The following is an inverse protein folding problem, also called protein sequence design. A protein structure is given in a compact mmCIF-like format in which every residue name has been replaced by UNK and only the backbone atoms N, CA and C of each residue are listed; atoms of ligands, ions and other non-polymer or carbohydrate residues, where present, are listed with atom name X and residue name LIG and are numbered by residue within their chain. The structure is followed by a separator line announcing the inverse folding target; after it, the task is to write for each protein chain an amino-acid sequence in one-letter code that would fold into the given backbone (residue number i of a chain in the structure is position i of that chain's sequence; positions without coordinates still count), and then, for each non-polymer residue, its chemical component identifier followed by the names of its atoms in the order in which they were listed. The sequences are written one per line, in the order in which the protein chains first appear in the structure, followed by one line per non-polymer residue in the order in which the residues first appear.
data_IF_964999298989
#
_entry.id   IF_964999298989
#
_cell.length_a   1.000
_cell.length_b   1.000
_cell.length_c   1.000
_cell.angle_alpha   90.00
_cell.angle_beta   90.00
_cell.angle_gamma   90.00
#
_symmetry.space_group_name_H-M   'P 1'
#
loop_
_entity.id
_entity.type
_entity.pdbx_description
1 polymer ?
#
# COMPACT_ATOMS: atom_id res chain seq x y z
N UNK A 1 -12.70 4.26 -47.85
CA UNK A 1 -12.21 2.45 -48.12
C UNK A 1 -10.92 1.99 -47.12
N UNK A 2 -11.20 1.08 -46.44
CA UNK A 2 -10.62 0.36 -45.43
C UNK A 2 -9.17 0.20 -44.94
N UNK A 3 -8.53 0.15 -44.31
CA UNK A 3 -7.78 -1.02 -43.89
C UNK A 3 -6.15 -1.08 -43.63
N UNK A 4 -5.61 -1.36 -43.04
CA UNK A 4 -5.61 -1.80 -41.33
C UNK A 4 -4.48 -1.80 -40.89
N UNK A 5 -4.59 -1.96 -39.24
CA UNK A 5 -3.52 -1.91 -38.85
C UNK A 5 -2.54 -3.28 -38.47
N UNK A 6 -1.17 -3.17 -38.78
CA UNK A 6 -0.27 -3.57 -39.00
C UNK A 6 -0.07 -5.16 -38.16
N UNK A 7 -0.15 -6.61 -39.05
CA UNK A 7 -0.49 -7.87 -37.75
C UNK A 7 0.45 -8.45 -37.46
N UNK A 8 1.67 -7.57 -36.78
CA UNK A 8 3.10 -8.36 -36.00
C UNK A 8 2.69 -7.78 -34.71
N UNK A 9 2.40 -7.99 -33.90
CA UNK A 9 3.04 -9.16 -32.89
C UNK A 9 4.61 -8.23 -32.08
N UNK A 10 4.28 -7.82 -30.41
CA UNK A 10 3.56 -9.44 -29.84
C UNK A 10 3.05 -8.66 -28.68
N UNK A 11 2.49 -9.70 -28.03
CA UNK A 11 1.24 -9.84 -27.01
C UNK A 11 1.62 -9.18 -25.46
N UNK A 12 0.43 -9.26 -24.36
CA UNK A 12 0.45 -8.47 -23.85
C UNK A 12 2.01 -8.81 -22.88
N UNK A 13 2.76 -8.17 -22.57
CA UNK A 13 3.45 -8.16 -21.19
C UNK A 13 2.65 -9.08 -19.72
N UNK A 14 3.17 -10.01 -19.03
CA UNK A 14 2.24 -10.64 -18.24
C UNK A 14 2.01 -9.73 -16.81
N UNK A 15 3.01 -8.75 -16.94
CA UNK A 15 3.05 -7.84 -15.64
C UNK A 15 2.20 -6.52 -16.27
N UNK A 16 1.69 -6.24 -17.62
CA UNK A 16 1.01 -4.73 -17.64
C UNK A 16 -0.78 -5.04 -17.93
N UNK A 17 -1.09 -5.13 -17.11
CA UNK A 17 -2.79 -4.10 -16.85
C UNK A 17 -3.16 -3.77 -17.97
N UNK A 18 -4.40 -4.26 -18.57
CA UNK A 18 -4.81 -3.33 -19.67
C UNK A 18 -5.89 -3.00 -19.39
N UNK A 19 -5.88 -1.51 -19.50
CA UNK A 19 -6.79 -0.03 -19.21
C UNK A 19 -7.65 0.15 -20.56
N UNK A 20 -8.82 -0.18 -20.84
CA UNK A 20 -9.15 0.39 -22.22
C UNK A 20 -9.66 1.52 -22.46
N UNK A 21 -9.78 2.61 -21.00
CA UNK A 21 -10.04 3.92 -21.65
C UNK A 21 -8.45 4.78 -21.46
N UNK A 22 -7.39 4.29 -21.13
CA UNK A 22 -5.94 5.26 -21.34
C UNK A 22 -6.18 6.16 -20.26
N UNK A 23 -7.36 6.25 -19.57
CA UNK A 23 -6.93 7.22 -18.15
C UNK A 23 -6.56 6.48 -16.77
N UNK A 24 -5.79 5.27 -16.90
CA UNK A 24 -5.23 4.89 -15.95
C UNK A 24 -4.08 4.53 -16.71
N UNK A 25 -2.64 5.49 -16.66
CA UNK A 25 -1.42 5.57 -16.44
C UNK A 25 -0.87 3.82 -16.71
N UNK A 26 -0.35 2.98 -17.41
CA UNK A 26 -0.76 1.76 -16.50
C UNK A 26 -0.18 1.63 -15.17
N UNK A 27 -0.99 1.47 -14.67
CA UNK A 27 -0.65 1.02 -13.29
C UNK A 27 -0.26 -0.39 -12.67
N UNK A 28 1.17 -0.30 -12.70
CA UNK A 28 2.34 -1.48 -12.60
C UNK A 28 1.75 -1.91 -11.10
N UNK A 29 2.13 -3.31 -11.27
CA UNK A 29 2.03 -4.13 -9.84
C UNK A 29 2.89 -3.49 -9.25
N UNK A 30 2.61 -2.96 -7.80
CA UNK A 30 3.65 -2.77 -6.79
C UNK A 30 4.57 -3.96 -6.34
N UNK A 31 5.61 -3.61 -6.53
CA UNK A 31 7.01 -4.60 -6.01
C UNK A 31 7.82 -3.75 -4.82
N UNK A 32 7.76 -4.78 -3.37
CA UNK A 32 8.40 -5.04 -2.62
C UNK A 32 10.01 -5.60 -2.29
N UNK A 33 10.98 -4.55 -1.79
CA UNK A 33 12.08 -4.96 -2.08
C UNK A 33 12.60 -4.95 -0.12
N UNK A 34 13.34 -5.91 -0.05
CA UNK A 34 13.86 -5.70 1.38
C UNK A 34 14.22 -4.25 1.76
N UNK A 35 14.67 -3.89 0.70
CA UNK A 35 15.29 -2.33 1.24
C UNK A 35 16.29 -1.98 2.38
N UNK A 36 16.12 -0.88 2.91
CA UNK A 36 16.81 -0.44 4.09
C UNK A 36 16.55 0.55 5.33
N UNK A 37 16.96 1.28 6.41
CA UNK A 37 16.11 2.02 7.02
C UNK A 37 15.43 3.12 6.33
N UNK A 38 15.54 3.25 5.19
CA UNK A 38 14.67 4.92 4.80
C UNK A 38 13.55 3.61 3.90
N UNK A 39 13.65 2.69 3.23
CA UNK A 39 12.59 2.14 2.16
C UNK A 39 12.39 0.70 2.01
N UNK A 40 11.44 0.20 1.75
CA UNK A 40 10.92 -1.07 1.47
C UNK A 40 10.99 -1.56 2.84
N UNK A 41 11.03 -2.89 2.74
CA UNK A 41 10.69 -3.90 3.67
C UNK A 41 10.85 -3.47 5.11
N UNK A 42 12.50 -3.16 4.76
CA UNK A 42 13.14 -3.36 6.52
C UNK A 42 12.84 -2.05 7.01
N UNK A 43 12.72 -0.62 6.29
CA UNK A 43 12.11 0.26 6.86
C UNK A 43 10.24 -0.11 7.27
N UNK A 44 9.28 -0.59 6.36
CA UNK A 44 8.24 -0.77 7.44
C UNK A 44 8.28 -1.62 8.30
N UNK A 45 9.12 -2.63 8.71
CA UNK A 45 9.13 -3.70 9.81
C UNK A 45 9.53 -2.53 10.83
N UNK A 46 11.03 -2.01 10.55
CA UNK A 46 11.22 -1.37 11.83
C UNK A 46 10.40 -0.25 12.41
N UNK A 47 9.99 0.64 11.20
CA UNK A 47 9.07 1.96 11.81
C UNK A 47 7.87 1.91 12.07
N UNK A 48 6.84 0.60 11.33
CA UNK A 48 5.83 0.53 11.30
C UNK A 48 5.20 -0.57 11.28
N UNK A 49 6.13 -1.86 12.02
CA UNK A 49 5.43 -2.94 12.91
C UNK A 49 5.95 -3.16 14.00
N UNK A 50 7.60 -3.61 14.27
CA UNK A 50 8.13 -3.69 15.40
C UNK A 50 8.04 -3.00 15.95
N UNK A 51 8.62 -1.45 15.15
CA UNK A 51 8.74 0.35 15.79
C UNK A 51 9.72 -0.08 16.73
N UNK A 52 11.16 -0.72 16.36
CA UNK A 52 12.31 -1.05 17.32
C UNK A 52 13.52 0.30 15.74
N UNK A 53 12.88 1.02 15.51
CA UNK A 53 13.99 2.10 14.47
C UNK A 53 14.52 2.75 15.76
N UNK A 54 15.82 2.91 15.19
CA UNK A 54 16.89 3.79 15.73
C UNK A 54 16.36 5.65 16.13
N UNK A 55 15.41 6.13 14.91
CA UNK A 55 14.48 7.30 14.86
C UNK A 55 13.58 7.27 15.55
N UNK A 56 12.98 6.73 16.05
CA UNK A 56 11.59 6.18 16.51
C UNK A 56 10.85 5.68 15.98
N UNK A 57 9.33 5.19 16.42
CA UNK A 57 8.56 4.47 15.49
C UNK A 57 7.77 5.18 14.53
N UNK A 58 6.69 5.09 14.27
CA UNK A 58 5.76 5.67 12.70
C UNK A 58 4.56 5.07 13.68
N UNK A 59 3.65 5.26 13.03
CA UNK A 59 2.28 4.86 13.44
C UNK A 59 2.50 2.95 13.00
N UNK A 60 1.78 2.79 13.67
CA UNK A 60 2.46 0.84 13.93
C UNK A 60 1.15 0.13 13.27
N UNK A 61 1.19 -1.12 12.92
CA UNK A 61 0.71 -2.06 12.07
C UNK A 61 0.31 -3.01 12.93
N UNK A 62 -0.42 -3.94 13.31
CA UNK A 62 -0.10 -4.97 13.89
C UNK A 62 1.43 -6.31 14.00
N UNK A 63 1.68 -6.05 15.09
CA UNK A 63 3.38 -6.53 15.14
C UNK A 63 3.38 -8.43 13.91
N UNK A 64 2.42 -9.04 13.97
CA UNK A 64 2.14 -10.03 13.38
C UNK A 64 2.12 -9.66 11.54
N UNK A 65 2.45 -8.65 11.47
CA UNK A 65 1.80 -8.14 10.12
C UNK A 65 3.42 -8.75 9.39
N UNK A 66 2.49 -8.71 7.87
CA UNK A 66 4.04 -10.28 7.24
C UNK A 66 3.87 -9.11 5.96
N UNK A 67 5.59 -9.60 5.47
CA UNK A 67 5.54 -9.23 3.80
C UNK A 67 4.76 -9.54 2.62
N UNK A 68 4.11 -10.92 2.81
CA UNK A 68 2.93 -10.67 1.77
C UNK A 68 1.51 -10.37 1.89
N UNK A 69 1.48 -10.22 3.41
CA UNK A 69 0.49 -8.91 3.98
C UNK A 69 0.56 -7.43 3.29
N UNK A 70 1.53 -6.82 3.66
CA UNK A 70 2.23 -5.82 2.71
C UNK A 70 1.77 -6.01 1.32
N UNK A 71 2.35 -6.70 0.46
CA UNK A 71 2.36 -6.70 -0.85
C UNK A 71 0.98 -6.68 -1.30
N UNK A 72 0.21 -7.84 -0.84
CA UNK A 72 -1.51 -7.99 -0.82
C UNK A 72 -1.99 -6.62 -0.51
N UNK A 73 -1.60 -6.05 0.27
CA UNK A 73 -2.49 -4.77 0.53
C UNK A 73 -1.91 -3.50 -0.46
N UNK A 74 -0.56 -3.45 -0.61
CA UNK A 74 -0.35 -2.57 -2.16
C UNK A 74 -0.64 -2.69 -3.01
N UNK A 75 -0.78 -3.88 -3.61
CA UNK A 75 -1.48 -4.09 -4.77
C UNK A 75 -2.81 -3.77 -4.90
N UNK A 76 -3.46 -3.95 -4.03
CA UNK A 76 -4.96 -3.46 -3.86
C UNK A 76 -4.87 -1.79 -3.62
N UNK A 77 -3.61 -1.11 -3.11
CA UNK A 77 -4.33 0.62 -3.13
C UNK A 77 -3.83 0.69 -4.52
N UNK A 78 -2.58 0.00 -5.00
CA UNK A 78 -2.62 1.33 -6.76
C UNK A 78 -3.38 0.32 -7.53
N UNK A 79 -4.37 -0.69 -7.37
CA UNK A 79 -5.65 -0.89 -8.43
C UNK A 79 -6.45 0.03 -7.54
N UNK A 80 -7.20 -0.03 -6.24
CA UNK A 80 -8.74 0.67 -5.84
C UNK A 80 -8.13 1.80 -4.97
N UNK A 81 -7.04 2.37 -4.75
CA UNK A 81 -6.85 3.60 -3.91
C UNK A 81 -7.33 5.24 -4.40
N UNK A 82 -7.04 5.69 -3.96
CA UNK A 82 -7.30 7.11 -3.97
C UNK A 82 -5.59 7.56 -4.23
N UNK A 83 -5.46 8.10 -5.51
CA UNK A 83 -3.96 8.71 -5.70
C UNK A 83 -4.12 10.40 -5.16
N UNK A 84 -3.05 9.79 -4.39
CA UNK A 84 -3.14 11.78 -3.33
C UNK A 84 -1.86 12.67 -3.86
N UNK A 85 -0.82 12.04 -4.41
CA UNK A 85 -0.37 13.07 -5.20
C UNK A 85 -0.25 13.52 -6.39
N UNK A 86 0.48 14.55 -7.52
CA UNK A 86 0.26 15.19 -8.44
C UNK A 86 0.87 13.45 -9.62
N UNK A 87 0.47 13.16 -10.11
CA UNK A 87 0.90 11.86 -11.24
C UNK A 87 1.77 12.09 -11.83
N UNK A 88 2.46 13.25 -11.88
CA UNK A 88 3.76 13.34 -12.66
C UNK A 88 5.05 13.16 -11.42
N UNK A 89 4.89 13.11 -10.47
CA UNK A 89 5.60 12.92 -9.29
C UNK A 89 6.29 11.69 -9.31
N UNK A 90 7.37 11.74 -9.17
CA UNK A 90 8.22 10.21 -8.98
C UNK A 90 7.79 9.61 -7.49
N UNK A 91 7.44 10.09 -6.49
CA UNK A 91 6.52 9.46 -5.34
C UNK A 91 5.66 9.51 -5.82
N UNK A 92 4.55 8.82 -6.24
CA UNK A 92 3.40 8.08 -5.49
C UNK A 92 2.61 8.38 -4.43
N UNK A 93 1.65 8.73 -4.02
CA UNK A 93 0.89 8.10 -2.96
C UNK A 93 0.10 8.05 -2.85
N UNK A 94 -0.83 7.15 -2.61
CA UNK A 94 -2.11 6.55 -2.54
C UNK A 94 -2.70 6.03 -1.02
N UNK A 95 -3.99 6.37 -0.88
CA UNK A 95 -4.73 6.61 0.35
C UNK A 95 -5.71 5.55 -0.08
N UNK A 96 -5.96 4.63 1.10
CA UNK A 96 -7.90 3.24 1.49
C UNK A 96 -7.87 3.31 2.48
N UNK A 97 -8.90 2.93 3.01
CA UNK A 97 -9.27 2.17 3.92
C UNK A 97 -9.76 0.74 3.61
N UNK A 98 -8.95 0.26 4.50
CA UNK A 98 -9.08 -1.07 4.35
C UNK A 98 -8.96 -1.58 5.61
N UNK A 99 -8.94 -3.08 5.53
CA UNK A 99 -8.31 -4.22 7.13
C UNK A 99 -6.96 -4.78 6.34
N UNK A 100 -5.72 -4.55 7.16
CA UNK A 100 -4.48 -5.27 7.25
C UNK A 100 -4.36 -5.88 8.60
N UNK A 101 -3.88 -7.56 8.44
CA UNK A 101 -3.66 -8.55 9.63
C UNK A 101 -4.54 -7.82 10.62
N UNK A 102 -6.11 -7.94 10.18
CA UNK A 102 -7.43 -7.78 11.45
C UNK A 102 -7.24 -5.91 11.95
N UNK A 103 -6.25 -5.55 11.91
CA UNK A 103 -6.74 -3.74 11.91
C UNK A 103 -7.15 -2.92 10.50
N UNK A 104 -8.21 -2.16 11.17
CA UNK A 104 -9.03 -1.33 10.07
C UNK A 104 -8.37 -0.38 10.45
N UNK A 105 -8.17 0.95 9.07
CA UNK A 105 -7.96 1.98 8.85
C UNK A 105 -7.41 2.02 7.43
N UNK A 106 -7.06 3.60 7.50
CA UNK A 106 -7.26 4.12 6.46
C UNK A 106 -5.40 3.69 6.48
N UNK A 107 -5.07 3.68 5.11
CA UNK A 107 -3.26 3.54 4.63
C UNK A 107 -2.96 4.31 3.61
N UNK A 108 -1.62 4.61 4.14
CA UNK A 108 -1.20 5.04 3.12
C UNK A 108 -0.05 4.21 2.68
N UNK A 109 0.56 4.15 1.13
CA UNK A 109 1.61 3.52 0.60
C UNK A 109 1.97 4.76 -0.57
N UNK A 110 2.91 4.45 -0.54
CA UNK A 110 4.26 5.81 -1.11
C UNK A 110 4.77 4.17 -2.08
N UNK A 111 4.88 4.95 -3.25
CA UNK A 111 5.76 3.80 -4.50
C UNK A 111 6.77 4.71 -4.96
N UNK A 112 7.56 4.43 -5.44
CA UNK A 112 8.59 5.28 -6.72
C UNK A 112 8.30 4.32 -7.99
N UNK A 113 7.07 5.40 -8.38
CA UNK A 113 6.71 5.35 -10.15
C UNK A 113 7.57 5.63 -11.33
N UNK A 114 9.15 5.54 -11.15
CA UNK A 114 9.97 5.35 -11.97
C UNK A 114 10.90 4.41 -12.17
N UNK A 115 10.55 4.04 -10.67
CA UNK A 115 11.08 1.93 -9.97
C UNK A 115 10.05 1.10 -10.43
N UNK A 116 9.55 0.99 -11.27
CA UNK A 116 7.68 -0.20 -11.87
C UNK A 116 7.54 -0.01 -10.23
N UNK A 117 6.93 1.10 -9.86
CA UNK A 117 6.13 1.06 -8.01
C UNK A 117 6.87 0.33 -6.99
N UNK A 118 8.37 0.60 -7.11
CA UNK A 118 8.97 0.08 -5.77
C UNK A 118 8.28 0.48 -4.61
N UNK A 119 7.94 -0.32 -3.83
CA UNK A 119 7.09 0.21 -2.60
C UNK A 119 8.35 0.91 -1.84
N UNK A 120 8.08 2.23 -1.57
CA UNK A 120 9.01 2.81 -0.37
C UNK A 120 8.38 3.19 1.31
N UNK A 121 7.08 2.83 1.52
CA UNK A 121 6.65 2.85 2.76
C UNK A 121 5.43 2.59 2.73
N UNK A 122 4.62 1.58 3.94
CA UNK A 122 3.49 1.69 4.01
C UNK A 122 3.34 1.37 5.54
N UNK A 123 2.12 2.33 5.87
CA UNK A 123 1.75 2.29 7.21
C UNK A 123 -0.03 2.62 7.39
N UNK A 124 -0.57 3.04 8.33
CA UNK A 124 -2.15 3.24 8.89
C UNK A 124 -1.65 4.58 9.30
N UNK A 125 -2.83 5.32 8.36
CA UNK A 125 -3.37 7.00 8.75
C UNK A 125 -4.23 7.28 9.88
N UNK A 126 -3.84 7.52 11.26
CA UNK A 126 -5.26 8.49 11.85
C UNK A 126 -5.63 7.10 12.93
N UNK A 127 -4.98 7.90 14.77
CA UNK A 127 -5.42 6.85 15.65
C UNK A 127 -5.69 5.65 15.57
N UNK A 128 -4.85 4.96 15.85
CA UNK A 128 -4.50 3.85 17.01
C UNK A 128 -4.33 4.76 18.37
N UNK A 129 -5.90 4.83 18.88
CA UNK A 129 -6.61 5.66 20.00
C UNK A 129 -6.95 4.10 20.21
N UNK A 130 -6.59 3.88 21.45
CA UNK A 130 -6.85 2.75 22.70
C UNK A 130 -8.20 2.90 23.11
N UNK A 131 -9.15 2.66 22.26
CA UNK A 131 -10.91 3.29 22.70
C UNK A 131 -11.28 2.06 22.06
N UNK A 132 -10.82 1.57 21.77
CA UNK A 132 -11.95 -0.04 21.22
C UNK A 132 -11.62 -1.30 21.93
N UNK A 133 -10.86 -1.43 23.02
CA UNK A 133 -10.17 -2.45 23.06
C UNK A 133 -10.79 -2.84 24.77
N UNK A 134 -11.39 -1.39 25.56
CA UNK A 134 -11.95 -1.22 26.81
C UNK A 134 -13.32 -1.86 26.70
N UNK A 135 -13.92 -2.25 25.43
CA UNK A 135 -15.49 -2.46 25.97
C UNK A 135 -16.06 -3.81 25.65
N UNK A 136 -14.92 -4.68 25.87
CA UNK A 136 -15.67 -6.27 26.68
C UNK A 136 -15.39 -6.23 28.03
N UNK A 137 -14.90 -5.18 29.28
CA UNK A 137 -14.89 -5.46 30.30
C UNK A 137 -15.29 -4.77 30.76
N UNK A 138 -16.45 -4.42 30.85
CA UNK A 138 -17.24 -3.64 31.90
C UNK A 138 -18.65 -4.74 31.89
N UNK A 139 -17.95 -4.39 33.25
CA UNK A 139 -19.50 -5.27 34.18
C UNK A 139 -20.60 -4.63 34.44
N UNK A 140 -21.82 -5.34 34.28
CA UNK A 140 -22.93 -4.44 34.24
C UNK A 140 -22.96 -3.71 35.53
N UNK A 141 -23.55 -2.66 35.62
CA UNK A 141 -24.10 -1.58 36.79
C UNK A 141 -25.03 -2.10 37.73
N UNK A 142 -24.65 -2.90 38.85
CA UNK A 142 -25.53 -2.70 39.55
C UNK A 142 -26.91 -1.83 39.59
N UNK A 143 -28.39 -2.18 39.79
CA UNK A 143 -28.98 -1.24 39.75
C UNK A 143 -29.62 -0.34 40.56
#
# INVERSE_FOLDING_TARGET
MEGGPNPRWYGPNPYTWMDPLGLALCRAKPRMEDGNAKQGWRHIEERHISGTARGGHGDLMPPTTTRAQVEAAAEKMVEKGNRVSDPNNQYQTFEKRMTVNGMRANYRLVVDSTDANRIVTFFPIGRATARDQDDVHRPPRPG
#
